data_IF_719200910741
#
_entry.id   IF_719200910741
#
_cell.length_a   1.000
_cell.length_b   1.000
_cell.length_c   1.000
_cell.angle_alpha   90.00
_cell.angle_beta   90.00
_cell.angle_gamma   90.00
#
_symmetry.space_group_name_H-M   'P 1'
#
loop_
_entity.id
_entity.type
_entity.pdbx_description
1 polymer ?
#
# COMPACT_ATOMS: atom_id res chain seq x y z
N UNK A 1 -11.62 -10.12 -0.62
CA UNK A 1 -10.17 -10.52 -0.41
C UNK A 1 -9.59 -10.29 0.40
N UNK A 2 -8.97 -10.20 1.40
CA UNK A 2 -8.05 -10.17 2.23
C UNK A 2 -6.63 -10.48 1.74
N UNK A 3 -5.60 -9.33 1.81
CA UNK A 3 -3.86 -9.41 0.97
C UNK A 3 -2.98 -9.30 1.97
N UNK A 4 -2.30 -9.43 2.94
CA UNK A 4 -1.18 -9.41 3.64
C UNK A 4 -0.05 -9.03 3.54
N UNK A 5 0.36 -8.18 3.19
CA UNK A 5 1.89 -8.06 2.79
C UNK A 5 2.93 -7.72 3.75
N UNK A 6 3.62 -8.39 4.01
CA UNK A 6 5.05 -8.40 4.78
C UNK A 6 6.39 -7.45 4.50
N UNK A 7 6.66 -6.47 4.66
CA UNK A 7 7.50 -6.05 4.26
C UNK A 7 7.11 -4.40 3.48
N UNK A 8 7.46 -3.59 4.07
CA UNK A 8 6.87 -2.29 3.29
C UNK A 8 7.97 -1.51 2.73
N UNK A 9 8.87 -1.97 2.24
CA UNK A 9 9.62 -1.32 1.13
C UNK A 9 9.22 -1.25 -0.37
N UNK A 10 9.98 -0.70 -1.08
CA UNK A 10 9.59 -0.20 -2.27
C UNK A 10 8.73 -1.15 -3.15
N UNK A 11 9.00 -2.83 -3.23
CA UNK A 11 8.56 -3.95 -4.18
C UNK A 11 6.87 -3.99 -2.99
N UNK A 12 7.04 -3.90 -1.63
CA UNK A 12 5.80 -4.11 -0.81
C UNK A 12 4.75 -3.27 -1.12
N UNK A 13 4.95 -1.91 -1.10
CA UNK A 13 4.38 -0.63 -1.90
C UNK A 13 3.61 -0.97 -3.26
N UNK A 14 4.54 -1.37 -3.89
CA UNK A 14 3.92 -1.60 -4.99
C UNK A 14 2.62 -2.67 -5.07
N UNK A 15 3.45 -3.34 -4.45
CA UNK A 15 2.15 -4.57 -4.52
C UNK A 15 1.12 -4.12 -3.61
N UNK A 16 0.96 -3.84 -2.83
CA UNK A 16 -0.16 -2.95 -1.83
C UNK A 16 -1.40 -2.11 -2.92
N UNK A 17 -0.02 -1.29 -3.25
CA UNK A 17 -1.06 -0.44 -4.30
C UNK A 17 -1.90 -1.12 -5.27
N UNK A 18 -0.97 -2.01 -6.00
CA UNK A 18 -1.76 -2.94 -7.09
C UNK A 18 -2.80 -3.65 -6.60
N UNK A 19 -2.68 -4.61 -5.54
CA UNK A 19 -3.57 -5.29 -4.52
C UNK A 19 -4.94 -4.22 -4.14
N UNK A 20 -5.12 -3.01 -3.85
CA UNK A 20 -5.51 -2.19 -3.02
C UNK A 20 -6.57 -1.56 -4.66
N UNK A 21 -5.76 -1.28 -5.71
CA UNK A 21 -6.24 -0.96 -7.05
C UNK A 21 -7.88 -2.01 -7.54
N UNK A 22 -7.58 -3.20 -7.19
CA UNK A 22 -8.13 -4.49 -7.88
C UNK A 22 -9.72 -4.95 -6.53
N UNK A 23 -9.13 -4.03 -6.01
CA UNK A 23 -10.70 -3.93 -4.81
C UNK A 23 -10.42 -4.97 -3.80
N UNK A 24 -8.82 -5.56 -3.34
CA UNK A 24 -8.67 -5.91 -2.29
C UNK A 24 -8.35 -5.45 -1.06
N UNK A 25 -8.36 -5.79 0.34
CA UNK A 25 -8.24 -5.05 1.37
C UNK A 25 -6.77 -5.86 1.45
N UNK A 26 -6.00 -4.79 1.33
CA UNK A 26 -4.45 -4.76 2.12
C UNK A 26 -4.23 -4.63 3.31
N UNK A 27 -3.56 -5.90 4.10
CA UNK A 27 -2.71 -5.04 5.15
C UNK A 27 -1.03 -4.92 5.42
N UNK A 28 -0.78 -3.72 5.52
CA UNK A 28 0.58 -3.95 5.64
C UNK A 28 1.55 -4.22 7.10
N UNK A 29 2.43 -4.91 6.83
CA UNK A 29 3.38 -5.11 8.01
C UNK A 29 4.73 -4.98 8.22
N UNK A 30 5.05 -4.20 8.72
CA UNK A 30 6.82 -4.44 8.87
C UNK A 30 7.68 -4.37 10.42
N UNK A 31 8.58 -4.44 10.28
CA UNK A 31 9.21 -4.48 11.86
C UNK A 31 9.77 -2.88 11.90
N UNK A 32 9.85 -2.21 10.62
CA UNK A 32 10.73 -0.74 10.92
C UNK A 32 9.30 -0.02 10.78
N UNK A 33 8.43 0.84 11.73
CA UNK A 33 7.73 1.57 11.48
C UNK A 33 8.06 3.01 11.27
N UNK A 34 9.20 3.58 10.52
CA UNK A 34 9.50 4.44 9.57
C UNK A 34 9.40 4.26 8.19
N UNK A 35 9.96 2.63 7.77
CA UNK A 35 9.49 2.40 6.66
C UNK A 35 7.86 2.47 6.43
N UNK A 36 7.27 1.58 7.05
CA UNK A 36 5.52 1.71 7.47
C UNK A 36 4.92 3.17 7.21
N UNK A 37 5.26 4.27 7.82
CA UNK A 37 4.62 5.34 7.58
C UNK A 37 5.13 6.22 6.03
N UNK A 38 6.65 5.59 5.42
CA UNK A 38 6.62 6.45 4.45
C UNK A 38 5.97 5.25 3.15
N UNK A 39 5.87 4.18 3.16
CA UNK A 39 4.64 3.32 2.42
C UNK A 39 3.20 3.88 2.43
N UNK A 40 2.60 3.98 3.60
CA UNK A 40 1.72 4.24 4.28
C UNK A 40 1.22 5.60 3.35
N UNK A 41 2.03 6.66 3.50
CA UNK A 41 1.71 7.88 2.94
C UNK A 41 2.03 8.09 1.25
N UNK A 42 3.11 7.06 0.68
CA UNK A 42 2.89 7.06 -0.67
C UNK A 42 1.84 6.14 -1.50
N UNK A 43 1.29 5.26 -0.59
CA UNK A 43 0.20 4.59 -0.75
C UNK A 43 -1.00 5.52 -1.06
N UNK A 44 -1.15 6.40 0.00
CA UNK A 44 -2.61 7.38 0.46
C UNK A 44 -2.44 8.02 -1.14
N UNK A 45 -1.28 9.13 -0.93
CA UNK A 45 -0.57 9.78 -2.00
C UNK A 45 -1.15 9.09 -3.02
N UNK A 46 -0.83 7.68 -3.94
CA UNK A 46 -1.51 7.81 -4.93
C UNK A 46 -2.67 7.21 -5.62
N UNK A 47 -3.10 5.89 -4.04
CA UNK A 47 -4.58 6.05 -4.26
C UNK A 47 -5.40 7.06 -3.97
N UNK A 48 -5.15 8.35 -3.41
CA UNK A 48 -5.75 9.45 -3.56
C UNK A 48 -6.06 9.93 -5.22
N UNK A 49 -5.00 10.15 -5.78
CA UNK A 49 -4.76 10.56 -7.13
C UNK A 49 -5.61 9.49 -8.07
N UNK A 50 -5.66 7.82 -7.84
CA UNK A 50 -6.05 6.90 -8.49
C UNK A 50 -7.75 7.54 -8.43
N UNK A 51 -7.90 7.62 -7.13
CA UNK A 51 -9.39 7.82 -7.50
C UNK A 51 -10.15 9.66 -8.10
N UNK A 52 -9.11 9.96 -8.25
CA UNK A 52 -9.31 11.96 -8.33
C UNK A 52 -9.23 11.67 -10.15
N UNK A 53 -8.70 10.44 -10.62
CA UNK A 53 -8.69 10.45 -11.86
C UNK A 53 -9.46 9.38 -12.54
N UNK A 54 -10.65 8.76 -11.83
CA UNK A 54 -11.45 7.81 -11.96
C UNK A 54 -13.12 8.20 -11.99
#
# INVERSE_FOLDING_TARGET
MNVGIIGSGTMGSGIAQVAATAGCQVKLYDTNQAALDKAKASLEKILSRLIEKG
#
